data_IF_708205843132
#
_entry.id   IF_708205843132
#
_cell.length_a   1.000
_cell.length_b   1.000
_cell.length_c   1.000
_cell.angle_alpha   90.00
_cell.angle_beta   90.00
_cell.angle_gamma   90.00
#
_symmetry.space_group_name_H-M   'P 1'
#
loop_
_entity.id
_entity.type
_entity.pdbx_description
1 polymer ?
#
# COMPACT_ATOMS: atom_id res chain seq x y z
N UNK A 1 -17.40 -10.90 1.09
CA UNK A 1 -16.53 -11.78 0.31
C UNK A 1 -16.09 -10.83 -0.83
N UNK A 2 -14.89 -10.69 -0.03
CA UNK A 2 -14.45 -9.80 -1.41
C UNK A 2 -13.48 -10.05 -2.72
N UNK A 3 -14.31 -11.39 -3.13
CA UNK A 3 -14.35 -12.07 -4.10
C UNK A 3 -14.68 -11.49 -5.43
N UNK A 4 -15.28 -10.46 -5.26
CA UNK A 4 -15.96 -9.93 -6.68
C UNK A 4 -15.04 -8.71 -7.38
N UNK A 5 -14.53 -8.30 -6.64
CA UNK A 5 -13.19 -7.40 -7.34
C UNK A 5 -11.90 -8.09 -7.68
N UNK A 6 -12.29 -8.38 -9.18
CA UNK A 6 -10.92 -8.84 -9.86
C UNK A 6 -9.34 -7.82 -9.71
N UNK A 7 -9.33 -7.41 -8.10
CA UNK A 7 -8.39 -6.33 -8.28
C UNK A 7 -7.31 -5.66 -9.05
N UNK A 8 -6.58 -7.20 -9.33
CA UNK A 8 -5.99 -6.65 -10.23
C UNK A 8 -5.92 -6.90 -12.00
N UNK A 9 -6.97 -7.39 -12.04
CA UNK A 9 -7.67 -6.79 -13.73
C UNK A 9 -8.09 -5.80 -13.99
N UNK A 10 -7.21 -5.12 -14.63
CA UNK A 10 -7.79 -3.56 -14.76
C UNK A 10 -8.62 -3.30 -15.71
N UNK A 11 -9.08 -4.57 -16.65
CA UNK A 11 -10.54 -4.25 -17.20
C UNK A 11 -12.14 -4.11 -16.69
N UNK A 12 -11.52 -4.74 -15.24
CA UNK A 12 -13.02 -4.13 -14.48
C UNK A 12 -12.55 -2.67 -14.36
N UNK A 13 -11.67 -1.99 -14.49
CA UNK A 13 -11.78 -0.60 -13.88
C UNK A 13 -12.53 0.29 -14.66
N UNK A 14 -13.54 1.42 -14.50
CA UNK A 14 -14.34 2.35 -14.67
C UNK A 14 -13.22 3.15 -15.53
N UNK A 15 -13.70 3.55 -17.21
CA UNK A 15 -12.32 4.31 -17.95
C UNK A 15 -12.52 5.63 -17.22
N UNK A 16 -10.87 6.17 -17.38
CA UNK A 16 -10.88 7.08 -16.82
C UNK A 16 -11.08 8.40 -17.72
N UNK A 17 -11.92 9.44 -17.07
CA UNK A 17 -12.46 10.78 -17.77
C UNK A 17 -11.13 12.05 -17.85
N UNK A 18 -11.21 11.76 -19.55
CA UNK A 18 -9.93 12.75 -19.65
C UNK A 18 -10.09 14.00 -19.80
N UNK A 19 -9.67 14.91 -19.34
CA UNK A 19 -9.69 16.50 -18.63
C UNK A 19 -8.80 17.34 -20.03
N UNK A 20 -9.37 18.02 -20.90
CA UNK A 20 -8.41 18.54 -21.72
C UNK A 20 -8.00 19.83 -21.03
N UNK A 21 -6.77 20.73 -21.45
CA UNK A 21 -6.87 21.79 -21.57
C UNK A 21 -6.12 22.64 -20.03
N UNK A 22 -5.85 21.42 -19.34
CA UNK A 22 -5.18 21.59 -17.57
C UNK A 22 -4.19 22.59 -17.49
N UNK A 23 -3.65 23.41 -17.37
CA UNK A 23 -2.84 24.66 -16.89
C UNK A 23 -1.74 23.64 -15.96
N UNK A 24 -0.64 24.12 -15.96
CA UNK A 24 0.35 23.60 -14.88
C UNK A 24 -0.35 23.85 -13.55
N UNK A 25 -0.73 24.75 -13.02
CA UNK A 25 -1.23 24.81 -11.45
C UNK A 25 -2.20 24.14 -11.44
N UNK A 26 -3.18 23.71 -12.54
CA UNK A 26 -4.47 22.41 -12.01
C UNK A 26 -3.77 21.22 -12.05
N UNK A 27 -2.42 20.89 -12.50
CA UNK A 27 -1.69 19.97 -12.42
C UNK A 27 -0.53 19.77 -10.88
N UNK A 28 -0.49 20.63 -10.30
CA UNK A 28 0.24 20.86 -9.10
C UNK A 28 -0.61 19.96 -7.75
N UNK A 29 -1.97 19.37 -8.16
CA UNK A 29 -2.03 18.49 -6.82
C UNK A 29 -2.15 17.15 -7.21
N UNK A 30 -1.95 16.87 -8.32
CA UNK A 30 -2.34 15.56 -9.23
C UNK A 30 -0.51 15.25 -8.74
N UNK A 31 0.45 16.18 -8.79
CA UNK A 31 1.83 15.94 -8.48
C UNK A 31 1.85 16.31 -7.25
N UNK A 32 1.24 16.46 -6.49
CA UNK A 32 1.69 16.12 -4.89
C UNK A 32 0.89 14.85 -4.61
N UNK A 33 0.02 14.49 -4.90
CA UNK A 33 -0.80 13.23 -4.88
C UNK A 33 0.53 12.32 -5.18
N UNK A 34 1.14 12.30 -6.33
CA UNK A 34 1.93 11.22 -6.74
C UNK A 34 3.10 11.25 -5.69
N UNK A 35 3.75 12.12 -5.33
CA UNK A 35 4.81 12.43 -4.60
C UNK A 35 4.58 11.68 -2.96
N UNK A 36 3.11 11.56 -2.62
CA UNK A 36 2.73 11.00 -1.58
C UNK A 36 2.97 9.52 -1.97
N UNK A 37 2.04 8.95 -2.92
CA UNK A 37 2.69 7.30 -3.65
C UNK A 37 3.75 7.25 -3.87
N UNK A 38 4.95 7.82 -3.88
CA UNK A 38 6.01 7.86 -4.42
C UNK A 38 6.89 7.72 -2.87
N UNK A 39 6.20 8.05 -2.00
CA UNK A 39 6.68 7.82 -0.37
C UNK A 39 6.05 6.26 -0.37
N UNK A 40 5.00 6.11 -0.32
CA UNK A 40 4.60 4.67 -0.57
C UNK A 40 5.30 3.45 -0.83
N UNK A 41 5.65 3.67 -2.23
CA UNK A 41 6.22 2.74 -2.85
C UNK A 41 7.79 2.82 -2.64
N UNK A 42 8.73 3.56 -2.00
CA UNK A 42 9.83 3.76 -1.62
C UNK A 42 9.47 2.35 0.06
N UNK A 43 7.98 2.95 0.88
CA UNK A 43 8.23 1.90 1.66
C UNK A 43 7.92 0.65 1.67
N UNK A 44 7.28 0.04 0.56
CA UNK A 44 6.95 -0.92 0.24
C UNK A 44 8.28 -1.50 -0.69
N UNK A 45 9.48 -0.86 -1.49
CA UNK A 45 10.47 -2.00 -1.40
C UNK A 45 11.69 -1.52 -0.54
N UNK A 46 11.28 -0.67 0.55
CA UNK A 46 12.02 -0.95 1.95
C UNK A 46 11.91 -1.95 2.73
N UNK A 47 10.69 -2.23 3.00
CA UNK A 47 10.15 -3.49 3.24
C UNK A 47 10.17 -4.66 2.78
N UNK A 48 9.87 -5.07 1.68
CA UNK A 48 10.58 -5.83 0.59
C UNK A 48 12.22 -6.54 1.19
N UNK A 49 12.96 -5.32 1.05
CA UNK A 49 14.45 -5.78 0.82
C UNK A 49 14.63 -6.03 2.87
N UNK A 50 13.94 -5.42 3.87
CA UNK A 50 14.21 -6.33 5.28
C UNK A 50 13.56 -7.59 5.54
N UNK A 51 12.03 -8.19 4.76
CA UNK A 51 11.67 -9.57 4.17
C UNK A 51 13.44 -10.45 3.50
N UNK A 52 13.84 -9.74 2.35
CA UNK A 52 14.71 -10.64 1.91
C UNK A 52 15.84 -10.72 3.04
N UNK A 53 16.29 -9.97 3.78
CA UNK A 53 17.66 -9.81 4.81
C UNK A 53 17.18 -10.72 6.00
N UNK A 54 15.79 -10.69 6.55
CA UNK A 54 15.32 -11.42 7.08
C UNK A 54 15.35 -13.44 6.90
N UNK A 55 14.79 -13.45 5.35
CA UNK A 55 15.33 -15.20 5.06
C UNK A 55 16.52 -15.21 4.52
N UNK A 56 17.54 -14.37 4.53
CA UNK A 56 19.05 -14.66 4.02
C UNK A 56 19.29 -15.26 5.13
N UNK A 57 19.16 -15.09 6.26
CA UNK A 57 20.15 -15.95 7.67
C UNK A 57 21.79 -15.94 7.51
N UNK A 58 22.16 -15.26 6.49
CA UNK A 58 24.00 -14.79 6.32
C UNK A 58 24.40 -14.22 7.20
N UNK A 59 24.34 -14.56 8.76
CA UNK A 59 25.08 -14.59 9.31
C UNK A 59 26.54 -15.24 9.12
N UNK A 60 27.57 -15.17 8.14
CA UNK A 60 28.83 -15.59 7.77
C UNK A 60 29.32 -16.32 9.39
N UNK A 61 28.83 -17.50 10.06
CA UNK A 61 29.65 -17.88 11.22
C UNK A 61 30.10 -18.78 11.07
N UNK A 62 31.74 -17.57 10.85
CA UNK A 62 32.87 -18.33 12.28
C UNK A 62 32.76 -17.59 13.37
N UNK A 63 32.61 -18.90 14.44
CA UNK A 63 32.70 -18.47 15.97
C UNK A 63 31.87 -17.97 16.49
N UNK A 64 29.96 -17.37 16.30
CA UNK A 64 29.29 -17.35 16.90
C UNK A 64 27.59 -17.98 16.91
N UNK A 65 27.46 -19.76 17.37
CA UNK A 65 26.15 -20.15 17.28
C UNK A 65 26.09 -21.14 18.32
N UNK A 66 25.19 -20.39 19.35
CA UNK A 66 23.94 -20.56 19.77
C UNK A 66 22.86 -19.74 20.14
N UNK A 67 23.32 -18.91 21.02
CA UNK A 67 22.48 -18.11 21.34
C UNK A 67 22.41 -16.72 20.67
N UNK A 68 23.42 -16.37 20.00
CA UNK A 68 23.62 -14.90 19.31
C UNK A 68 22.77 -14.63 17.84
N UNK A 69 22.50 -15.73 17.57
CA UNK A 69 21.88 -16.08 16.09
C UNK A 69 19.93 -15.92 16.17
N UNK A 70 19.76 -16.61 17.27
CA UNK A 70 17.68 -16.36 18.05
C UNK A 70 17.84 -15.04 18.25
N UNK A 71 18.89 -14.35 19.07
CA UNK A 71 18.54 -12.68 19.06
C UNK A 71 18.89 -11.42 18.14
N UNK A 72 19.72 -12.28 17.36
CA UNK A 72 20.08 -11.52 15.92
C UNK A 72 18.27 -11.44 14.47
N UNK A 73 18.04 -12.48 14.97
CA UNK A 73 17.11 -13.12 14.07
C UNK A 73 15.81 -12.34 14.52
N UNK A 74 15.10 -12.52 15.89
CA UNK A 74 14.60 -11.36 17.04
C UNK A 74 14.45 -10.28 16.85
N UNK A 75 15.76 -9.47 16.67
CA UNK A 75 15.84 -8.00 16.49
C UNK A 75 15.50 -8.04 15.48
N UNK A 76 15.83 -8.52 14.40
CA UNK A 76 15.44 -8.93 12.76
C UNK A 76 13.72 -8.25 12.51
N UNK A 77 13.28 -9.32 13.13
CA UNK A 77 11.75 -9.54 12.98
C UNK A 77 11.19 -8.52 13.62
N UNK A 78 11.48 -7.87 14.83
CA UNK A 78 11.29 -6.96 15.46
C UNK A 78 11.03 -5.20 14.66
N UNK A 79 12.21 -5.03 14.01
CA UNK A 79 12.48 -4.12 13.77
C UNK A 79 11.64 -3.91 12.03
N UNK A 80 11.41 -5.15 11.14
CA UNK A 80 10.51 -5.17 10.29
C UNK A 80 9.01 -5.03 10.73
N UNK A 81 8.77 -5.42 11.95
CA UNK A 81 7.06 -5.02 12.27
C UNK A 81 6.99 -3.78 12.44
N UNK A 82 7.89 -3.26 13.28
CA UNK A 82 7.73 -1.58 13.87
C UNK A 82 7.58 -0.79 12.57
N UNK A 83 8.84 -1.26 11.57
CA UNK A 83 8.59 -0.41 10.08
C UNK A 83 7.66 -0.73 8.83
N UNK A 84 6.62 -2.16 9.18
CA UNK A 84 5.65 -2.06 8.46
C UNK A 84 4.41 -1.60 9.31
N UNK A 85 4.15 -1.66 10.30
CA UNK A 85 3.47 -0.88 11.56
C UNK A 85 2.95 0.76 10.83
N UNK A 86 4.58 1.22 11.12
CA UNK A 86 4.12 2.62 10.84
C UNK A 86 4.09 2.72 8.81
N UNK A 87 4.49 2.10 8.56
CA UNK A 87 3.99 2.08 6.63
C UNK A 87 2.46 2.07 6.96
N UNK A 88 1.87 1.05 7.52
CA UNK A 88 0.49 0.83 7.42
C UNK A 88 -0.43 1.68 8.18
N UNK A 89 -0.12 2.38 9.11
CA UNK A 89 -0.52 4.01 9.20
C UNK A 89 -0.50 4.74 8.29
N UNK A 90 0.65 5.20 7.68
CA UNK A 90 0.67 6.18 6.98
C UNK A 90 -0.50 5.63 5.84
N UNK A 91 -0.51 4.77 5.08
CA UNK A 91 -1.59 4.25 4.07
C UNK A 91 -2.74 4.20 4.52
N UNK A 92 -3.17 4.07 5.68
CA UNK A 92 -4.67 3.87 6.49
C UNK A 92 -4.90 5.32 6.30
N UNK A 93 -4.44 6.56 6.85
CA UNK A 93 -4.39 8.08 7.10
C UNK A 93 -4.73 8.56 6.13
N UNK A 94 -3.66 8.38 4.89
CA UNK A 94 -3.99 8.99 3.26
C UNK A 94 -5.19 8.18 2.48
N UNK A 95 -5.64 7.04 2.52
CA UNK A 95 -6.54 6.58 2.49
C UNK A 95 -8.07 7.00 2.91
N UNK A 96 -8.07 7.57 4.52
CA UNK A 96 -9.26 7.83 5.34
C UNK A 96 -9.25 9.44 4.85
N UNK A 97 -8.50 9.91 4.40
CA UNK A 97 -8.47 11.21 3.64
C UNK A 97 -9.17 11.25 2.06
N UNK A 98 -8.85 10.45 1.64
CA UNK A 98 -9.66 10.29 0.66
C UNK A 98 -10.90 10.06 0.34
N UNK A 99 -11.03 8.78 1.40
CA UNK A 99 -12.46 8.60 1.56
C UNK A 99 -13.50 9.67 1.85
N UNK A 100 -12.86 10.09 2.75
CA UNK A 100 -13.77 11.29 3.93
C UNK A 100 -13.96 12.72 2.98
N UNK A 101 -12.61 12.96 2.20
CA UNK A 101 -13.21 14.42 1.70
C UNK A 101 -12.84 14.59 0.58
N UNK A 102 -12.33 13.49 -0.54
CA UNK A 102 -11.69 13.67 -2.05
C UNK A 102 -12.86 12.87 -2.55
N UNK A 103 -12.93 11.88 -2.33
CA UNK A 103 -13.35 11.02 -3.12
C UNK A 103 -15.18 10.79 -3.05
N UNK A 104 -15.87 11.98 -2.10
CA UNK A 104 -17.28 12.55 -2.12
C UNK A 104 -17.30 13.70 -3.18
N UNK A 105 -16.40 14.73 -3.39
CA UNK A 105 -16.35 15.86 -4.06
C UNK A 105 -16.62 15.58 -5.39
N UNK A 106 -15.12 14.37 -5.94
CA UNK A 106 -14.80 13.59 -6.86
C UNK A 106 -15.94 13.26 -7.65
N UNK A 107 -17.16 12.55 -6.96
CA UNK A 107 -17.84 11.80 -7.29
C UNK A 107 -19.33 12.33 -7.76
N UNK A 108 -19.47 14.08 -7.22
CA UNK A 108 -20.68 14.73 -7.19
C UNK A 108 -19.99 15.50 -8.83
N UNK A 109 -19.04 15.36 -9.58
CA UNK A 109 -18.40 15.91 -10.62
C UNK A 109 -19.21 15.25 -11.57
N UNK A 110 -19.33 13.92 -12.12
CA UNK A 110 -20.07 13.39 -13.54
C UNK A 110 -20.21 11.91 -12.44
N UNK A 111 -21.18 11.14 -13.74
CA UNK A 111 -21.51 9.80 -13.18
C UNK A 111 -19.73 8.93 -13.81
N UNK A 112 -19.35 9.12 -14.81
CA UNK A 112 -17.78 8.45 -14.37
C UNK A 112 -16.74 8.88 -13.41
N UNK A 113 -17.04 10.07 -13.37
CA UNK A 113 -16.33 10.04 -11.69
C UNK A 113 -16.37 9.61 -10.55
N UNK A 114 -18.12 9.88 -10.46
CA UNK A 114 -18.84 8.82 -9.24
C UNK A 114 -18.14 6.97 -9.29
N UNK A 115 -18.28 6.54 -10.59
CA UNK A 115 -18.14 5.23 -10.80
C UNK A 115 -16.24 4.65 -10.20
N UNK A 116 -15.66 6.45 -10.75
CA UNK A 116 -13.82 5.87 -10.11
C UNK A 116 -14.27 6.40 -9.02
N UNK A 117 -14.41 7.25 -7.97
CA UNK A 117 -14.54 7.11 -6.26
C UNK A 117 -15.55 5.84 -6.20
N UNK A 118 -16.24 5.09 -6.57
CA UNK A 118 -17.16 4.12 -6.13
C UNK A 118 -15.84 2.66 -6.20
N UNK A 119 -15.29 3.14 -6.70
CA UNK A 119 -14.15 1.62 -7.28
C UNK A 119 -12.94 1.81 -6.67
N UNK A 120 -12.53 3.27 -6.43
CA UNK A 120 -11.42 3.79 -5.57
C UNK A 120 -11.37 3.42 -4.26
N UNK A 121 -12.96 3.38 -3.33
CA UNK A 121 -13.09 3.55 -2.45
C UNK A 121 -13.07 1.50 -2.03
N UNK A 122 -13.56 1.27 -3.02
CA UNK A 122 -14.02 -0.55 -3.07
C UNK A 122 -12.24 -0.86 -2.77
N UNK A 123 -11.56 -0.51 -3.51
CA UNK A 123 -9.90 -1.17 -3.80
C UNK A 123 -9.24 -0.60 -2.12
N UNK A 124 -9.79 0.64 -1.81
CA UNK A 124 -9.15 0.79 -0.55
C UNK A 124 -9.60 -0.50 1.10
N UNK A 125 -11.18 -0.92 0.59
CA UNK A 125 -11.07 -1.95 1.36
C UNK A 125 -10.52 -3.10 1.26
N UNK A 126 -10.27 -3.54 0.40
CA UNK A 126 -9.40 -4.48 0.13
C UNK A 126 -7.88 -4.36 0.20
N UNK A 127 -7.25 -2.82 0.53
CA UNK A 127 -5.68 -2.39 0.65
C UNK A 127 -5.97 -2.96 2.04
N UNK A 128 -6.79 -2.18 3.29
CA UNK A 128 -7.09 -2.17 4.19
C UNK A 128 -7.53 -3.64 5.40
N UNK A 129 -7.75 -4.15 4.05
CA UNK A 129 -7.79 -6.04 4.92
C UNK A 129 -6.34 -6.58 5.12
N UNK A 130 -5.96 -6.14 3.94
CA UNK A 130 -4.62 -6.61 3.48
C UNK A 130 -3.25 -6.15 4.46
N UNK A 131 -3.56 -5.10 4.94
CA UNK A 131 -3.10 -4.08 5.94
C UNK A 131 -2.85 -4.43 7.56
N UNK A 132 -4.44 -5.45 7.80
CA UNK A 132 -4.62 -5.74 8.77
C UNK A 132 -4.21 -7.07 9.07
N UNK A 133 -4.28 -7.72 7.80
CA UNK A 133 -3.28 -9.11 7.91
C UNK A 133 -2.29 -9.39 8.15
N UNK A 134 -1.43 -8.00 7.33
CA UNK A 134 -0.06 -8.08 7.19
C UNK A 134 0.56 -7.83 8.81
N UNK A 135 -0.07 -6.75 9.73
CA UNK A 135 -0.48 -6.43 11.07
C UNK A 135 -0.46 -8.01 11.91
N UNK A 136 -1.19 -8.71 11.31
CA UNK A 136 -1.53 -9.74 12.45
C UNK A 136 -0.84 -10.74 12.22
N UNK A 137 -0.07 -11.15 11.00
CA UNK A 137 1.05 -11.80 10.52
C UNK A 137 2.10 -11.18 11.50
N UNK A 138 2.46 -10.24 11.26
CA UNK A 138 3.90 -9.70 12.28
C UNK A 138 3.82 -9.70 13.33
N UNK A 139 2.54 -9.56 14.11
CA UNK A 139 2.59 -9.81 15.56
C UNK A 139 2.59 -11.52 16.22
N UNK A 140 1.96 -12.47 14.29
CA UNK A 140 2.43 -13.44 15.25
C UNK A 140 3.48 -14.30 15.07
N UNK A 141 4.65 -13.51 14.26
CA UNK A 141 5.96 -13.55 13.73
C UNK A 141 6.59 -13.57 15.37
N UNK A 142 6.66 -11.90 15.44
CA UNK A 142 7.18 -11.60 16.62
C UNK A 142 6.85 -12.46 18.38
N UNK A 143 5.88 -12.81 18.01
CA UNK A 143 5.32 -13.61 19.44
C UNK A 143 6.18 -15.11 19.16
N UNK A 144 6.29 -15.31 18.18
CA UNK A 144 6.49 -17.06 18.17
C UNK A 144 7.39 -17.07 16.87
N UNK A 145 8.58 -16.83 16.99
CA UNK A 145 9.47 -16.73 15.17
C UNK A 145 9.66 -18.13 14.85
N UNK A 146 8.88 -17.93 13.70
CA UNK A 146 9.23 -19.03 12.79
C UNK A 146 9.73 -19.25 11.37
N UNK A 147 10.20 -20.28 10.42
CA UNK A 147 10.13 -20.21 9.17
C UNK A 147 8.61 -20.21 8.19
N UNK A 148 7.75 -21.18 9.14
CA UNK A 148 6.50 -20.96 8.73
C UNK A 148 5.95 -19.78 8.46
N UNK A 149 5.82 -18.92 10.23
CA UNK A 149 5.17 -17.99 10.04
C UNK A 149 6.02 -16.53 9.61
N UNK A 150 7.16 -16.77 9.34
CA UNK A 150 7.95 -15.80 8.02
C UNK A 150 7.25 -15.97 6.72
N UNK A 151 7.26 -16.85 6.35
CA UNK A 151 6.31 -17.16 4.99
C UNK A 151 5.02 -16.80 4.90
N UNK A 152 4.51 -17.13 5.79
CA UNK A 152 2.87 -16.62 6.25
C UNK A 152 2.94 -15.00 5.81
N UNK A 153 3.98 -14.39 6.39
CA UNK A 153 3.90 -12.97 6.72
C UNK A 153 4.38 -12.37 5.01
N UNK A 154 6.01 -13.21 4.39
CA UNK A 154 5.88 -13.11 3.35
C UNK A 154 4.96 -13.17 2.22
N UNK A 155 4.01 -13.82 1.86
CA UNK A 155 2.64 -13.91 1.22
C UNK A 155 1.93 -12.85 1.24
N UNK A 156 1.67 -12.44 2.49
CA UNK A 156 0.46 -11.40 2.86
C UNK A 156 1.30 -10.24 2.38
N UNK A 157 2.40 -10.11 2.62
CA UNK A 157 3.52 -8.67 2.24
C UNK A 157 3.33 -8.51 0.67
N UNK A 158 3.45 -9.56 -0.40
CA UNK A 158 3.53 -9.91 -1.37
C UNK A 158 2.09 -9.41 -2.04
N UNK A 159 1.04 -9.71 -1.55
CA UNK A 159 -0.02 -9.80 -1.94
C UNK A 159 -0.63 -8.09 -1.51
N UNK A 160 0.04 -7.68 -0.49
CA UNK A 160 -0.11 -5.84 -0.39
C UNK A 160 0.21 -5.70 -1.24
N UNK A 161 1.99 -5.73 -1.79
CA UNK A 161 2.54 -4.83 -2.69
C UNK A 161 1.85 -5.22 -3.87
N UNK A 162 1.59 -5.95 -4.76
CA UNK A 162 0.59 -6.20 -5.51
C UNK A 162 -0.34 -5.00 -6.30
N UNK A 163 -1.55 -4.85 -5.02
CA UNK A 163 -2.62 -4.36 -5.07
C UNK A 163 -2.30 -3.21 -4.71
N UNK A 164 -1.39 -2.79 -3.68
CA UNK A 164 -0.63 -1.52 -3.64
C UNK A 164 -0.52 -0.41 -4.23
N UNK A 165 0.62 -1.00 -5.12
CA UNK A 165 1.00 -0.77 -6.28
C UNK A 165 0.06 -0.42 -7.36
N UNK A 166 -1.07 -1.16 -7.52
CA UNK A 166 -1.84 -1.78 -8.90
C UNK A 166 -2.99 -0.25 -8.13
N UNK A 167 -3.35 0.11 -7.27
CA UNK A 167 -3.72 1.03 -6.64
C UNK A 167 -3.78 2.15 -7.04
N UNK A 168 -2.52 2.47 -5.90
CA UNK A 168 -1.71 3.51 -6.71
C UNK A 168 -1.24 4.46 -7.94
N UNK A 169 -1.15 3.69 -8.74
CA UNK A 169 -0.99 4.18 -9.98
C UNK A 169 -2.28 4.04 -11.10
N UNK A 170 -3.85 3.43 -10.88
CA UNK A 170 -4.62 3.47 -10.88
C UNK A 170 -5.28 5.16 -10.57
N UNK A 171 -4.98 5.02 -9.32
CA UNK A 171 -5.77 6.65 -8.73
C UNK A 171 -5.02 7.85 -9.59
N UNK A 172 -3.54 7.58 -9.04
CA UNK A 172 -2.68 8.93 -10.65
C UNK A 172 -3.55 9.05 -11.65
N UNK A 173 -4.17 7.87 -12.28
CA UNK A 173 -4.32 8.45 -13.57
C UNK A 173 -5.93 8.97 -13.82
N UNK A 174 -6.76 7.89 -12.75
CA UNK A 174 -7.84 8.35 -13.03
C UNK A 174 -8.44 9.41 -11.64
N UNK A 175 -7.69 10.01 -10.58
CA UNK A 175 -8.21 11.25 -10.11
C UNK A 175 -7.15 12.21 -10.37
N UNK A 176 -6.11 12.62 -10.48
CA UNK A 176 -5.15 13.21 -10.36
C UNK A 176 -5.11 14.49 -11.00
N UNK A 177 -5.40 14.48 -12.23
CA UNK A 177 -5.60 15.59 -13.42
C UNK A 177 -6.99 16.15 -12.81
N UNK A 178 -7.83 15.21 -12.11
CA UNK A 178 -9.20 15.98 -11.92
C UNK A 178 -9.25 16.63 -10.31
N UNK A 179 -7.64 16.29 -9.59
CA UNK A 179 -7.90 17.60 -8.42
C UNK A 179 -7.75 18.48 -8.47
N UNK A 180 -7.08 19.52 -9.56
CA UNK A 180 -6.99 20.79 -9.85
C UNK A 180 -7.51 21.57 -10.70
N UNK A 181 -8.31 20.36 -11.02
CA UNK A 181 -9.15 21.24 -12.84
C UNK A 181 -10.32 21.28 -12.35
N UNK A 182 -11.13 20.47 -10.77
CA UNK A 182 -12.10 20.96 -10.37
C UNK A 182 -12.10 21.60 -8.95
N UNK A 183 -10.79 21.95 -8.58
CA UNK A 183 -10.61 22.87 -7.51
C UNK A 183 -10.65 22.35 -5.86
N UNK A 184 -10.61 20.86 -6.19
CA UNK A 184 -10.51 19.76 -4.79
C UNK A 184 -9.72 20.07 -3.67
N UNK A 185 -8.27 20.05 -4.26
CA UNK A 185 -7.06 20.37 -4.09
C UNK A 185 -6.09 21.83 -4.21
#
# INVERSE_FOLDING_TARGET
MLLDIQFLDDATRPPVQKLEGLTPAQREPGNHLRMIHDHLRHNMVTLGKLIERANAGTVITAEIAAETGDLAMVANYRRFGNLCGQHCQIVNTHHSIEDAHLFPVLAMQSLGFKAISDRLGAEHVVVHELLERLVDALNALAAEPSPSRFEDTKEVYHALERVLLSHLGWEEEAMGDALGYFGIM
#
